data_IF_885223328214
#
_entry.id   IF_885223328214
#
_cell.length_a   1.000
_cell.length_b   1.000
_cell.length_c   1.000
_cell.angle_alpha   90.00
_cell.angle_beta   90.00
_cell.angle_gamma   90.00
#
_symmetry.space_group_name_H-M   'P 1'
#
loop_
_entity.id
_entity.type
_entity.pdbx_description
1 polymer ?
#
# COMPACT_ATOMS: atom_id res chain seq x y z
N UNK A 1 38.73 2.89 22.11
CA UNK A 1 36.95 2.62 21.93
C UNK A 1 36.33 3.37 21.17
N UNK A 2 35.94 3.70 19.86
CA UNK A 2 35.23 4.84 19.33
C UNK A 2 34.29 3.77 18.76
N UNK A 3 32.74 3.63 19.34
CA UNK A 3 31.42 2.98 18.84
C UNK A 3 31.14 3.65 17.56
N UNK A 4 31.36 2.93 16.33
CA UNK A 4 30.53 3.59 15.15
C UNK A 4 29.17 3.12 14.97
N UNK A 5 28.25 3.95 15.96
CA UNK A 5 26.82 3.88 16.00
C UNK A 5 26.71 4.21 14.09
N UNK A 6 27.26 3.68 13.50
CA UNK A 6 25.83 3.62 11.89
C UNK A 6 24.38 2.51 12.00
N UNK A 7 23.76 3.89 12.89
CA UNK A 7 22.29 3.61 12.97
C UNK A 7 21.68 3.07 11.36
N UNK A 8 21.83 2.08 11.16
CA UNK A 8 20.92 1.32 10.62
C UNK A 8 19.29 1.54 11.12
N UNK A 9 19.17 2.54 10.23
CA UNK A 9 17.36 3.30 10.05
C UNK A 9 17.04 1.69 9.96
N UNK A 10 16.06 1.52 11.38
CA UNK A 10 15.51 -0.27 10.84
C UNK A 10 14.24 -0.17 9.38
N UNK A 11 14.14 -1.08 9.30
CA UNK A 11 12.85 -1.14 8.30
C UNK A 11 11.83 -0.78 8.96
N UNK A 12 10.62 0.31 8.45
CA UNK A 12 9.29 0.53 8.74
C UNK A 12 8.69 -0.93 9.09
N UNK A 13 8.07 -1.10 10.31
CA UNK A 13 7.86 -2.44 10.54
C UNK A 13 6.71 -2.70 9.96
N UNK A 14 5.92 -1.76 9.05
CA UNK A 14 4.80 -2.62 8.20
C UNK A 14 5.39 -3.24 6.83
N UNK A 15 6.60 -3.11 6.61
CA UNK A 15 7.34 -3.90 5.50
C UNK A 15 7.37 -4.78 5.59
N UNK A 16 7.84 -5.89 6.81
CA UNK A 16 8.10 -7.16 6.77
C UNK A 16 6.76 -7.68 6.85
N UNK A 17 5.61 -6.89 7.38
CA UNK A 17 4.41 -7.74 7.53
C UNK A 17 3.57 -7.58 5.72
N UNK A 18 4.13 -6.14 5.10
CA UNK A 18 3.45 -6.81 4.06
C UNK A 18 3.99 -7.63 2.91
N UNK A 19 5.38 -7.72 2.95
CA UNK A 19 6.22 -8.65 2.30
C UNK A 19 6.10 -9.91 2.40
N UNK A 20 5.70 -10.14 3.94
CA UNK A 20 5.39 -11.87 4.05
C UNK A 20 4.16 -12.03 3.32
N UNK A 21 3.46 -11.04 2.84
CA UNK A 21 1.50 -11.64 2.02
C UNK A 21 2.12 -11.87 0.92
N UNK A 22 3.01 -11.26 -0.30
CA UNK A 22 4.24 -11.61 -1.37
C UNK A 22 3.24 -13.03 -1.75
N UNK A 23 2.34 -12.87 -3.33
CA UNK A 23 1.91 -13.91 -3.97
C UNK A 23 -0.06 -14.24 -3.70
N UNK A 24 -0.14 -13.26 -2.34
CA UNK A 24 -1.30 -13.21 -2.16
C UNK A 24 -2.12 -12.49 -3.28
N UNK A 25 -3.32 -13.70 -3.89
CA UNK A 25 -4.04 -13.23 -5.04
C UNK A 25 -5.61 -13.87 -4.76
N UNK A 26 -6.20 -12.67 -6.13
CA UNK A 26 -7.60 -13.22 -5.70
C UNK A 26 -7.73 -14.65 -6.07
N UNK A 27 -8.77 -15.85 -5.89
CA UNK A 27 -9.12 -16.92 -6.21
C UNK A 27 -10.15 -16.57 -7.65
N UNK A 28 -10.43 -17.75 -8.28
CA UNK A 28 -11.62 -17.43 -9.13
C UNK A 28 -13.07 -17.70 -9.03
N UNK A 29 -13.36 -17.27 -10.14
CA UNK A 29 -15.16 -16.68 -9.70
C UNK A 29 -15.74 -17.94 -9.20
N UNK A 30 -16.37 -17.79 -8.07
CA UNK A 30 -17.06 -18.68 -7.22
C UNK A 30 -16.40 -18.88 -6.42
N UNK A 31 -15.25 -18.77 -6.24
CA UNK A 31 -14.42 -18.55 -5.11
C UNK A 31 -13.84 -17.42 -3.92
N UNK A 32 -13.24 -17.72 -2.87
CA UNK A 32 -12.80 -16.19 -1.87
C UNK A 32 -12.05 -16.30 -1.23
N UNK A 33 -10.78 -16.02 -1.10
CA UNK A 33 -9.67 -16.02 -0.74
C UNK A 33 -10.10 -15.20 0.50
N UNK A 34 -9.78 -15.58 1.73
CA UNK A 34 -10.17 -15.50 3.22
C UNK A 34 -9.33 -14.16 3.40
N UNK A 35 -7.91 -14.53 3.45
CA UNK A 35 -6.94 -13.60 3.49
C UNK A 35 -7.61 -12.22 3.07
N UNK A 36 -7.68 -12.00 1.64
CA UNK A 36 -7.91 -10.85 0.90
C UNK A 36 -9.77 -10.29 1.97
N UNK A 37 -10.32 -11.63 2.12
CA UNK A 37 -11.20 -10.72 3.01
C UNK A 37 -11.10 -10.07 4.77
N UNK A 38 -9.90 -10.67 4.84
CA UNK A 38 -9.57 -10.28 6.31
C UNK A 38 -8.44 -8.82 5.85
N UNK A 39 -7.99 -8.47 4.94
CA UNK A 39 -8.10 -7.35 4.71
C UNK A 39 -9.09 -6.44 4.28
N UNK A 40 -9.76 -6.72 4.00
CA UNK A 40 -11.17 -6.37 3.76
C UNK A 40 -11.67 -5.43 5.20
N UNK A 41 -11.31 -6.79 5.86
CA UNK A 41 -11.84 -5.68 7.50
C UNK A 41 -11.28 -5.13 8.11
N UNK A 42 -9.65 -4.40 7.54
CA UNK A 42 -9.47 -3.35 8.14
C UNK A 42 -9.54 -2.03 6.98
N UNK A 43 -10.99 -2.11 6.49
CA UNK A 43 -11.63 -0.66 5.90
C UNK A 43 -13.32 -0.54 5.99
N UNK A 44 -13.92 0.08 4.93
CA UNK A 44 -14.94 -0.13 5.25
C UNK A 44 -15.68 -0.97 4.20
N UNK A 45 -15.02 -1.73 3.69
CA UNK A 45 -15.39 -3.23 2.61
C UNK A 45 -15.22 -4.28 3.45
N UNK A 46 -15.79 -4.32 5.26
CA UNK A 46 -16.23 -5.25 5.95
C UNK A 46 -16.76 -6.21 5.10
N UNK A 47 -16.94 -7.77 5.37
CA UNK A 47 -17.81 -8.80 4.70
C UNK A 47 -17.69 -8.86 3.23
N UNK A 48 -17.17 -7.72 2.01
CA UNK A 48 -16.75 -7.90 0.86
C UNK A 48 -15.78 -8.93 0.81
N UNK A 49 -16.29 -9.71 -0.07
CA UNK A 49 -14.87 -10.84 -1.11
C UNK A 49 -13.88 -10.11 -1.59
N UNK A 50 -12.84 -11.11 -2.08
CA UNK A 50 -11.63 -10.66 -2.95
C UNK A 50 -12.22 -9.82 -4.45
N UNK A 51 -13.30 -10.48 -4.74
CA UNK A 51 -13.60 -9.65 -6.32
C UNK A 51 -13.54 -7.70 -6.35
N UNK A 52 -13.41 -7.39 -4.99
CA UNK A 52 -13.90 -5.94 -4.99
C UNK A 52 -12.34 -5.26 -4.61
N UNK A 53 -11.76 -4.52 -5.77
CA UNK A 53 -10.29 -3.59 -5.41
C UNK A 53 -10.34 -3.35 -3.82
N UNK A 54 -9.06 -3.81 -3.67
CA UNK A 54 -8.62 -4.11 -2.37
C UNK A 54 -7.56 -3.43 -1.96
N UNK A 55 -6.48 -2.60 -3.07
CA UNK A 55 -5.09 -2.23 -2.25
C UNK A 55 -5.31 -1.05 -1.61
N UNK A 56 -6.27 -1.01 -1.46
CA UNK A 56 -6.22 0.39 0.11
C UNK A 56 -6.45 -0.61 1.59
N UNK A 57 -7.14 -1.58 1.47
CA UNK A 57 -7.79 -2.67 2.46
C UNK A 57 -6.12 -3.32 2.80
N UNK A 58 -5.12 -3.67 2.24
CA UNK A 58 -3.95 -4.41 2.49
C UNK A 58 -3.02 -3.75 3.10
N UNK A 59 -3.12 -2.25 2.70
CA UNK A 59 -2.47 -0.90 3.22
C UNK A 59 -3.19 -0.61 4.66
N UNK A 60 -4.06 -0.87 4.73
CA UNK A 60 -4.96 -0.43 5.99
C UNK A 60 -4.58 -1.80 7.11
N UNK A 61 -4.77 -2.99 6.72
CA UNK A 61 -4.55 -4.19 7.18
C UNK A 61 -2.53 -4.32 7.47
N UNK A 62 -1.93 -4.43 6.80
CA UNK A 62 -0.33 -3.71 6.80
C UNK A 62 0.08 -3.08 8.06
N UNK A 63 -0.64 -1.69 7.98
CA UNK A 63 -0.66 -0.70 9.36
C UNK A 63 -1.23 -1.54 10.97
N UNK A 64 -2.32 -1.89 10.50
CA UNK A 64 -3.31 -2.66 11.53
C UNK A 64 -2.36 -3.33 12.66
N UNK A 65 -1.63 -4.45 11.53
CA UNK A 65 -0.91 -5.63 12.37
C UNK A 65 0.48 -5.23 12.80
N UNK A 66 0.92 -4.22 13.02
CA UNK A 66 1.79 -3.21 13.40
C UNK A 66 1.58 -2.31 14.63
N UNK A 67 -0.27 -1.90 14.92
CA UNK A 67 -0.54 -1.26 15.81
C UNK A 67 -0.78 0.34 15.35
N UNK A 68 -0.82 0.87 13.83
CA UNK A 68 -0.77 1.82 13.33
C UNK A 68 -2.42 1.96 12.69
N UNK A 69 -2.77 3.12 12.82
CA UNK A 69 -4.01 3.50 12.52
C UNK A 69 -4.05 4.20 11.07
N UNK A 70 -4.69 3.06 9.82
CA UNK A 70 -4.65 3.57 8.51
C UNK A 70 -5.83 4.32 8.69
N UNK A 71 -6.47 4.67 7.00
CA UNK A 71 -7.44 5.52 7.11
C UNK A 71 -8.82 4.97 7.12
N UNK A 72 -9.14 3.86 7.11
CA UNK A 72 -9.82 2.70 7.24
C UNK A 72 -11.38 3.22 5.98
N UNK A 73 -10.52 2.86 5.16
CA UNK A 73 -11.27 3.18 3.97
C UNK A 73 -10.66 2.78 2.75
N UNK A 74 -11.44 1.89 1.83
CA UNK A 74 -11.04 1.33 0.47
C UNK A 74 -10.66 2.41 -0.56
N UNK A 75 -10.71 3.33 -0.53
CA UNK A 75 -10.58 4.61 -1.44
C UNK A 75 -9.00 4.49 -1.13
N UNK A 76 -8.24 4.55 -2.86
CA UNK A 76 -6.86 4.68 -2.70
C UNK A 76 -6.53 6.12 -2.19
N UNK A 77 -7.47 7.34 -2.86
CA UNK A 77 -7.15 8.75 -2.57
C UNK A 77 -7.48 9.34 -1.23
N UNK A 78 -7.94 8.33 -0.07
CA UNK A 78 -8.27 8.60 1.01
C UNK A 78 -6.91 8.87 2.01
N UNK A 79 -5.86 8.19 1.67
CA UNK A 79 -4.54 8.59 1.92
C UNK A 79 -3.80 9.59 1.58
N UNK A 80 -4.51 10.79 0.50
CA UNK A 80 -3.97 11.97 0.39
C UNK A 80 -4.01 13.00 1.87
N UNK A 81 -4.69 12.81 2.61
CA UNK A 81 -5.38 13.48 3.62
C UNK A 81 -4.36 12.84 4.99
N UNK A 82 -3.88 11.32 4.90
CA UNK A 82 -3.64 10.78 6.51
C UNK A 82 -2.33 10.97 6.26
N UNK A 83 -1.90 11.06 7.78
CA UNK A 83 -0.42 10.77 8.39
C UNK A 83 0.28 12.61 7.79
N UNK A 84 1.53 12.20 7.32
CA UNK A 84 2.39 13.60 7.03
C UNK A 84 2.54 13.22 5.66
N UNK A 85 2.77 14.49 4.94
CA UNK A 85 2.58 14.74 3.92
C UNK A 85 4.07 14.24 3.44
N UNK A 86 4.94 13.93 2.47
CA UNK A 86 6.69 13.83 2.58
C UNK A 86 6.88 14.61 0.97
N UNK A 87 7.51 15.33 1.15
CA UNK A 87 8.32 16.25 -0.30
C UNK A 87 8.99 15.30 -1.49
N UNK A 88 9.36 14.26 -0.58
CA UNK A 88 9.77 13.01 -1.61
C UNK A 88 10.18 11.48 -0.82
N UNK A 89 10.02 10.80 -1.70
CA UNK A 89 9.47 9.00 -1.28
C UNK A 89 10.41 8.75 -0.20
N UNK A 90 10.28 7.76 0.42
CA UNK A 90 11.34 7.30 1.56
C UNK A 90 10.44 5.73 1.34
N UNK A 91 12.06 4.97 1.34
CA UNK A 91 11.23 3.48 1.41
C UNK A 91 10.13 3.30 2.46
N UNK A 92 9.05 2.22 2.15
CA UNK A 92 7.69 1.74 2.76
C UNK A 92 6.91 3.18 2.85
N UNK A 93 7.02 4.34 2.70
CA UNK A 93 5.98 5.39 2.41
C UNK A 93 5.05 4.96 1.79
N UNK A 94 3.68 5.09 1.99
CA UNK A 94 2.35 4.63 1.44
C UNK A 94 2.80 6.14 0.04
N UNK A 95 2.64 5.39 -1.42
CA UNK A 95 2.30 6.32 -1.85
C UNK A 95 0.95 6.16 -2.84
N UNK A 96 0.26 7.57 -3.51
CA UNK A 96 -0.77 7.06 -3.90
C UNK A 96 -0.93 7.76 -5.61
N UNK A 97 -1.15 7.04 -5.70
CA UNK A 97 -1.30 6.83 -7.46
C UNK A 97 -2.92 7.44 -8.41
N UNK A 98 -2.67 8.03 -9.46
CA UNK A 98 -3.98 7.88 -10.00
C UNK A 98 -4.62 7.11 -10.70
N UNK A 99 -5.99 6.69 -11.25
CA UNK A 99 -6.51 5.72 -12.22
C UNK A 99 -7.22 5.87 -12.87
N UNK A 100 -7.08 5.70 -14.16
CA UNK A 100 -8.13 6.10 -15.17
C UNK A 100 -7.55 7.26 -15.75
N UNK A 101 -8.52 8.47 -15.21
CA UNK A 101 -8.77 9.44 -15.06
C UNK A 101 -7.86 10.27 -14.22
N UNK A 102 -6.67 11.07 -14.11
CA UNK A 102 -6.16 11.69 -13.23
C UNK A 102 -7.00 12.71 -12.37
N UNK A 103 -7.85 13.10 -12.70
CA UNK A 103 -9.29 14.08 -12.31
C UNK A 103 -10.33 13.48 -11.38
N UNK A 104 -10.43 12.17 -12.00
CA UNK A 104 -11.01 11.61 -10.74
C UNK A 104 -11.03 11.03 -9.89
N UNK A 105 -12.08 10.25 -8.76
CA UNK A 105 -11.67 9.88 -7.86
C UNK A 105 -11.22 8.46 -7.40
N UNK A 106 -10.85 8.06 -8.62
CA UNK A 106 -10.33 6.44 -8.70
C UNK A 106 -8.45 6.77 -8.73
N UNK A 107 -8.00 5.85 -7.78
CA UNK A 107 -6.80 6.01 -7.85
C UNK A 107 -6.29 4.52 -7.45
N UNK A 108 -4.91 4.17 -6.78
CA UNK A 108 -4.19 3.17 -6.52
C UNK A 108 -3.20 3.43 -5.28
N UNK A 109 -2.98 2.55 -4.54
CA UNK A 109 -1.88 2.56 -3.22
C UNK A 109 -1.20 1.70 -2.86
N UNK A 110 0.05 1.49 -2.97
CA UNK A 110 1.20 0.80 -2.55
C UNK A 110 2.63 1.54 -1.62
N UNK A 111 3.06 0.74 -1.17
CA UNK A 111 4.12 0.77 -0.94
C UNK A 111 5.22 1.20 -1.48
N UNK A 112 6.18 2.48 -1.42
CA UNK A 112 6.91 2.95 -1.94
C UNK A 112 8.71 1.99 -1.83
N UNK A 113 8.53 1.35 -2.94
CA UNK A 113 10.25 0.70 -2.47
C UNK A 113 11.24 1.26 -3.00
N UNK A 114 11.10 2.04 -4.90
CA UNK A 114 12.35 2.46 -5.33
C UNK A 114 11.75 3.36 -6.62
N UNK A 115 12.61 3.86 -7.54
CA UNK A 115 11.82 4.68 -8.43
C UNK A 115 13.29 4.98 -9.31
N UNK A 116 12.94 5.44 -10.52
CA UNK A 116 13.93 5.82 -11.95
C UNK A 116 13.44 6.93 -12.10
N UNK A 117 14.00 7.43 -13.17
CA UNK A 117 13.58 9.09 -14.47
C UNK A 117 12.05 8.27 -15.14
N UNK A 118 11.47 7.47 -14.65
CA UNK A 118 10.05 7.00 -15.64
C UNK A 118 9.26 6.35 -14.78
N UNK A 119 9.79 5.38 -13.71
CA UNK A 119 9.14 4.70 -13.33
C UNK A 119 9.52 4.76 -11.50
N UNK A 120 8.23 4.66 -10.60
CA UNK A 120 8.11 4.07 -9.31
C UNK A 120 7.67 2.64 -9.03
N UNK A 121 8.28 2.03 -8.38
CA UNK A 121 8.26 0.76 -8.59
C UNK A 121 7.66 0.70 -6.71
N UNK A 122 6.65 0.28 -6.47
CA UNK A 122 5.67 -0.05 -5.63
C UNK A 122 5.42 -1.75 -5.43
N UNK A 123 5.23 -2.20 -3.55
CA UNK A 123 4.57 -3.07 -3.19
C UNK A 123 3.18 -2.70 -2.42
N UNK A 124 2.62 -3.99 -3.19
CA UNK A 124 0.84 -3.60 -2.87
C UNK A 124 -0.10 -4.59 -3.33
N UNK A 125 -1.09 -4.72 -2.59
CA UNK A 125 -2.09 -5.02 -2.88
C UNK A 125 -2.82 -4.99 -4.38
N UNK A 126 -3.66 -6.06 -4.76
CA UNK A 126 -4.28 -5.49 -5.84
C UNK A 126 -3.47 -5.29 -7.10
N UNK A 127 -2.65 -5.63 -7.35
CA UNK A 127 -1.58 -5.69 -8.41
C UNK A 127 -1.26 -6.63 -9.23
N UNK A 128 -2.46 -6.43 -10.72
CA UNK A 128 -2.40 -7.66 -11.30
C UNK A 128 -3.58 -8.92 -10.50
N UNK A 129 -4.30 -8.27 -9.53
CA UNK A 129 -4.92 -9.24 -8.70
C UNK A 129 -4.27 -9.71 -7.62
N UNK A 130 -2.76 -9.65 -7.25
CA UNK A 130 -1.85 -10.32 -6.31
C UNK A 130 -1.31 -9.50 -5.34
N UNK A 131 -1.03 -9.32 -4.38
CA UNK A 131 0.18 -8.99 -3.90
C UNK A 131 1.67 -8.95 -4.41
N UNK A 132 2.27 -7.72 -4.99
CA UNK A 132 3.44 -8.44 -5.48
C UNK A 132 4.22 -6.60 -5.44
N UNK A 133 5.34 -6.75 -6.25
CA UNK A 133 5.87 -5.31 -6.69
C UNK A 133 5.59 -5.29 -8.06
N UNK A 134 5.30 -3.99 -8.46
CA UNK A 134 4.89 -3.55 -9.84
C UNK A 134 5.20 -2.15 -10.22
N UNK A 135 5.94 -1.71 -10.86
CA UNK A 135 5.89 -0.53 -11.90
C UNK A 135 4.70 0.55 -12.48
N UNK A 136 5.02 1.38 -11.91
CA UNK A 136 4.26 2.65 -12.39
C UNK A 136 4.63 3.40 -13.36
N UNK A 137 3.73 4.09 -13.82
CA UNK A 137 4.75 5.94 -14.37
C UNK A 137 4.88 7.10 -13.22
N UNK A 138 5.91 7.28 -13.19
CA UNK A 138 6.33 8.37 -12.27
C UNK A 138 4.83 9.61 -12.43
N UNK A 139 4.43 9.99 -13.56
CA UNK A 139 3.70 10.67 -13.80
C UNK A 139 1.94 9.91 -13.62
N UNK A 140 2.11 9.09 -12.59
CA UNK A 140 0.94 8.52 -12.08
C UNK A 140 0.26 9.17 -10.42
N UNK A 141 1.89 9.78 -10.17
CA UNK A 141 1.90 9.95 -8.58
C UNK A 141 0.96 10.83 -7.89
N UNK A 142 0.22 10.74 -6.83
CA UNK A 142 -0.30 12.25 -6.51
C UNK A 142 0.22 12.47 -5.55
N UNK A 143 0.67 11.76 -4.65
CA UNK A 143 1.80 11.99 -3.09
C UNK A 143 2.05 10.98 -2.82
N UNK A 144 2.76 11.21 -1.87
CA UNK A 144 3.51 10.36 -0.62
C UNK A 144 3.66 10.69 0.98
N UNK A 145 3.11 9.76 1.55
CA UNK A 145 2.63 9.82 2.84
C UNK A 145 3.04 8.72 4.06
N UNK A 146 3.40 9.58 5.40
CA UNK A 146 3.82 8.39 6.68
C UNK A 146 3.23 9.02 7.48
N UNK A 147 3.37 7.68 8.51
CA UNK A 147 2.36 7.70 9.87
C UNK A 147 2.87 8.96 10.70
N UNK A 148 2.12 9.39 11.38
CA UNK A 148 2.53 10.53 12.51
C UNK A 148 3.08 9.69 13.44
#
# INVERSE_FOLDING_TARGET
MILNTRDSVAEPAWMPVATAECGIRRFPVGETNPRIVEYNGQSNLVGYDDKVSWCSSFINWCLASVGIRGTGSALARSWLDWGIALESPTYGCITVLTRDDPTGWKGHVGFYLRHDAEFIYLFGGNQLDEVRELAYPVASVLGHRWPK
#
